data_IF_299325323662
#
_entry.id   IF_299325323662
#
_cell.length_a   1.000
_cell.length_b   1.000
_cell.length_c   1.000
_cell.angle_alpha   90.00
_cell.angle_beta   90.00
_cell.angle_gamma   90.00
#
_symmetry.space_group_name_H-M   'P 1'
#
loop_
_entity.id
_entity.type
_entity.pdbx_description
1 polymer ?
#
# COMPACT_ATOMS: atom_id res chain seq x y z
N UNK A 1 3.60 -45.70 47.89
CA UNK A 1 3.91 -45.97 46.76
C UNK A 1 2.76 -46.01 45.39
N UNK A 2 2.00 -44.97 45.66
CA UNK A 2 0.59 -44.91 45.42
C UNK A 2 0.39 -43.23 44.67
N UNK A 3 0.87 -42.14 45.08
CA UNK A 3 1.09 -40.70 44.67
C UNK A 3 1.31 -40.49 43.66
N UNK A 4 2.18 -41.11 42.73
CA UNK A 4 3.00 -40.13 40.93
C UNK A 4 1.80 -40.53 40.06
N UNK A 5 1.47 -41.47 40.32
CA UNK A 5 -0.10 -41.71 38.89
C UNK A 5 -1.12 -40.95 39.42
N UNK A 6 -1.08 -40.20 40.14
CA UNK A 6 -2.35 -39.26 40.61
C UNK A 6 -1.88 -37.68 39.83
N UNK A 7 -0.37 -37.47 40.50
CA UNK A 7 -0.33 -36.20 40.09
C UNK A 7 0.10 -36.36 38.23
N UNK A 8 0.24 -37.44 38.03
CA UNK A 8 0.22 -36.99 36.28
C UNK A 8 -0.63 -37.15 35.42
N UNK A 9 -2.09 -38.00 36.58
CA UNK A 9 -3.56 -37.36 35.76
C UNK A 9 -4.29 -36.12 35.77
N UNK A 10 -3.67 -35.50 36.75
CA UNK A 10 -3.64 -34.09 37.39
C UNK A 10 -3.51 -33.20 36.35
N UNK A 11 -2.07 -33.57 36.31
CA UNK A 11 -1.04 -32.87 35.30
C UNK A 11 -1.09 -32.59 33.50
N UNK A 12 -1.74 -34.23 33.31
CA UNK A 12 -2.55 -34.29 32.21
C UNK A 12 -4.04 -33.54 31.99
N UNK A 13 -4.52 -33.90 32.88
CA UNK A 13 -5.86 -32.78 33.02
C UNK A 13 -6.01 -31.52 32.75
N UNK A 14 -4.73 -30.73 33.85
CA UNK A 14 -4.69 -29.24 33.33
C UNK A 14 -3.92 -29.01 31.67
N UNK A 15 -3.47 -29.60 31.82
CA UNK A 15 -2.69 -29.49 30.31
C UNK A 15 -3.86 -29.93 28.88
N UNK A 16 -4.47 -30.27 29.31
CA UNK A 16 -5.98 -30.30 28.19
C UNK A 16 -6.92 -29.72 28.05
N UNK A 17 -6.91 -28.92 29.75
CA UNK A 17 -8.05 -27.61 29.59
C UNK A 17 -7.46 -26.11 28.74
N UNK A 18 -6.01 -25.98 28.62
CA UNK A 18 -4.83 -25.19 27.89
C UNK A 18 -5.36 -25.46 26.69
N UNK A 19 -7.11 -25.58 25.65
CA UNK A 19 -7.28 -25.16 24.66
C UNK A 19 -6.96 -23.81 24.81
N UNK A 20 -6.07 -23.12 24.27
CA UNK A 20 -5.76 -22.44 23.10
C UNK A 20 -7.00 -21.68 22.20
N UNK A 21 -8.10 -21.47 22.86
CA UNK A 21 -8.86 -21.22 21.73
C UNK A 21 -8.35 -19.89 20.57
N UNK A 22 -7.88 -19.87 19.82
CA UNK A 22 -7.21 -19.82 18.30
C UNK A 22 -8.66 -18.47 18.13
N UNK A 23 -8.31 -17.30 19.02
CA UNK A 23 -9.50 -16.37 18.80
C UNK A 23 -9.49 -16.13 17.30
N UNK A 24 -10.72 -16.30 16.82
CA UNK A 24 -10.86 -15.83 15.52
C UNK A 24 -10.48 -14.57 15.28
N UNK A 25 -10.00 -14.30 14.12
CA UNK A 25 -9.24 -13.30 14.13
C UNK A 25 -10.65 -12.02 14.47
N UNK A 26 -10.67 -11.02 14.73
CA UNK A 26 -11.52 -9.61 14.92
C UNK A 26 -11.33 -9.07 13.75
N UNK A 27 -11.90 -8.54 13.11
CA UNK A 27 -12.16 -7.66 12.31
C UNK A 27 -12.07 -6.32 12.45
N UNK A 28 -11.86 -4.86 11.46
CA UNK A 28 -12.05 -4.15 12.29
C UNK A 28 -13.89 -3.16 12.75
N UNK A 29 -13.91 -2.70 13.28
CA UNK A 29 -15.31 -2.56 14.29
C UNK A 29 -15.53 -1.04 13.18
N UNK A 30 -16.62 -1.70 12.87
CA UNK A 30 -17.49 -0.84 11.66
C UNK A 30 -18.09 0.72 12.48
N UNK A 31 -18.14 0.84 13.26
CA UNK A 31 -18.14 2.29 14.14
C UNK A 31 -17.89 3.39 14.84
N UNK A 32 -16.38 2.52 15.44
CA UNK A 32 -15.65 3.21 15.98
C UNK A 32 -13.85 3.00 14.71
N UNK A 33 -13.64 2.26 14.45
CA UNK A 33 -12.06 1.87 13.44
C UNK A 33 -11.72 3.49 13.40
N UNK A 34 -10.38 3.63 13.72
CA UNK A 34 -9.35 4.74 13.24
C UNK A 34 -8.28 4.00 12.49
N UNK A 35 -7.99 4.61 11.33
CA UNK A 35 -6.51 3.68 11.48
C UNK A 35 -5.37 4.22 12.34
N UNK A 36 -4.80 3.37 12.83
CA UNK A 36 -3.95 3.64 14.25
C UNK A 36 -2.77 3.89 13.84
N UNK A 37 -2.60 5.67 14.38
CA UNK A 37 -1.34 5.93 14.14
C UNK A 37 -0.81 6.35 15.24
N UNK A 38 -0.70 5.84 16.38
CA UNK A 38 -0.23 5.83 17.67
C UNK A 38 1.24 5.89 17.48
N UNK A 39 2.08 7.31 17.82
CA UNK A 39 3.51 7.40 18.25
C UNK A 39 4.36 5.99 18.52
N UNK A 40 5.27 6.21 17.59
CA UNK A 40 5.80 4.87 17.83
C UNK A 40 5.47 3.43 17.34
N UNK A 41 4.37 3.19 17.09
CA UNK A 41 4.02 2.30 15.98
C UNK A 41 4.66 2.11 14.98
N UNK A 42 4.84 1.11 14.54
CA UNK A 42 5.67 0.26 13.23
C UNK A 42 4.95 -0.89 12.82
N UNK A 43 4.63 -0.26 11.21
CA UNK A 43 4.44 -1.62 10.00
C UNK A 43 5.91 -2.20 9.06
N UNK A 44 6.48 -3.27 9.18
CA UNK A 44 7.25 -3.56 8.31
C UNK A 44 6.49 -4.34 7.22
N UNK A 45 6.65 -4.26 6.03
CA UNK A 45 5.99 -4.73 4.88
C UNK A 45 7.26 -5.49 3.71
N UNK A 46 6.56 -6.33 3.39
CA UNK A 46 7.64 -7.27 2.28
C UNK A 46 6.68 -7.19 1.05
N UNK A 47 7.80 -6.60 -0.15
CA UNK A 47 7.03 -5.72 -1.30
C UNK A 47 7.76 -7.19 -2.49
N UNK A 48 6.96 -7.39 -3.14
CA UNK A 48 7.22 -7.69 -4.72
C UNK A 48 6.49 -7.27 -5.47
N UNK A 49 7.39 -7.18 -6.61
CA UNK A 49 6.94 -6.59 -8.43
C UNK A 49 7.33 -7.48 -9.21
N UNK A 50 6.16 -8.11 -10.22
CA UNK A 50 6.35 -9.66 -10.87
C UNK A 50 5.78 -8.63 -12.25
N UNK A 51 6.95 -9.21 -13.10
CA UNK A 51 6.59 -8.85 -14.34
C UNK A 51 6.50 -10.15 -14.95
N UNK A 52 4.82 -10.51 -15.61
CA UNK A 52 5.06 -11.59 -16.64
C UNK A 52 4.49 -11.36 -17.91
N UNK A 53 5.75 -11.37 -18.48
CA UNK A 53 5.72 -11.50 -20.53
C UNK A 53 5.24 -12.28 -21.13
N UNK A 54 4.37 -11.96 -22.59
CA UNK A 54 3.69 -12.48 -23.23
C UNK A 54 4.19 -12.04 -24.36
N UNK A 55 5.46 -12.19 -24.95
CA UNK A 55 5.89 -11.92 -26.26
C UNK A 55 5.35 -12.59 -27.42
N UNK A 56 4.78 -11.90 -28.49
CA UNK A 56 4.29 -12.56 -30.06
C UNK A 56 5.29 -13.63 -30.08
N UNK A 57 6.37 -13.54 -30.03
CA UNK A 57 7.42 -14.70 -30.48
C UNK A 57 8.28 -14.79 -29.35
N UNK A 58 8.49 -16.15 -29.14
CA UNK A 58 10.09 -16.28 -28.65
C UNK A 58 9.35 -16.41 -27.24
N UNK A 59 10.05 -16.45 -25.75
CA UNK A 59 9.83 -16.72 -24.85
C UNK A 59 10.56 -16.04 -23.96
N UNK A 60 10.10 -15.02 -22.86
CA UNK A 60 10.81 -14.54 -21.84
C UNK A 60 10.35 -15.08 -20.65
N UNK A 61 11.65 -15.22 -19.63
CA UNK A 61 10.99 -15.25 -18.31
C UNK A 61 10.46 -14.08 -17.54
N UNK A 62 9.52 -14.37 -16.41
CA UNK A 62 8.94 -13.20 -15.59
C UNK A 62 10.43 -12.85 -14.62
N UNK A 63 10.19 -11.59 -14.46
CA UNK A 63 10.82 -11.01 -13.66
C UNK A 63 10.08 -10.50 -12.48
N UNK A 64 11.51 -10.47 -11.42
CA UNK A 64 10.59 -9.82 -9.88
C UNK A 64 11.47 -9.18 -8.96
N UNK A 65 11.26 -8.17 -8.61
CA UNK A 65 11.69 -7.54 -7.87
C UNK A 65 11.27 -7.44 -6.06
N UNK A 66 12.30 -7.31 -5.24
CA UNK A 66 12.27 -7.54 -3.86
C UNK A 66 12.46 -6.02 -3.27
N UNK A 67 11.60 -5.58 -2.12
CA UNK A 67 11.95 -4.89 -1.44
C UNK A 67 11.37 -4.68 -0.04
N UNK A 68 12.24 -4.07 1.07
CA UNK A 68 10.88 -3.99 2.46
C UNK A 68 10.96 -2.84 2.50
N UNK A 69 9.43 -2.86 3.27
CA UNK A 69 8.92 -1.15 3.64
C UNK A 69 8.43 -0.70 4.82
N UNK A 70 9.70 -0.19 5.36
CA UNK A 70 9.24 0.46 6.77
C UNK A 70 8.19 1.33 6.92
N UNK A 71 7.23 1.25 7.89
CA UNK A 71 6.23 2.57 8.18
C UNK A 71 6.36 2.85 9.79
N UNK A 72 6.84 3.95 10.14
CA UNK A 72 6.71 4.47 11.40
C UNK A 72 6.01 5.92 11.60
N UNK A 73 5.61 5.81 12.89
CA UNK A 73 4.44 6.72 13.25
C UNK A 73 5.72 7.51 14.05
N UNK A 74 6.59 8.78 13.95
CA UNK A 74 6.83 9.68 14.65
C UNK A 74 6.29 10.54 15.28
N UNK A 75 5.53 11.01 15.15
CA UNK A 75 4.40 11.43 16.23
C UNK A 75 3.76 12.80 15.65
N UNK A 76 3.23 13.53 16.58
CA UNK A 76 2.79 15.08 16.29
C UNK A 76 3.89 16.07 15.92
N UNK A 77 3.64 16.59 14.45
CA UNK A 77 4.11 17.71 14.44
C UNK A 77 3.15 18.58 13.48
N UNK A 78 3.63 20.33 14.14
CA UNK A 78 3.18 21.32 13.44
C UNK A 78 3.96 21.84 12.07
N UNK A 79 3.34 22.04 11.60
CA UNK A 79 3.73 22.42 9.83
C UNK A 79 3.48 23.95 9.64
N UNK A 80 3.93 25.09 9.45
CA UNK A 80 4.42 26.38 9.39
C UNK A 80 3.34 26.82 10.77
N UNK A 81 3.97 26.48 11.91
CA UNK A 81 3.95 26.78 12.88
C UNK A 81 1.90 26.82 13.61
N UNK A 82 0.93 25.95 12.24
CA UNK A 82 -0.45 26.34 12.77
C UNK A 82 -1.36 25.35 12.36
N UNK A 83 -0.74 24.09 11.71
CA UNK A 83 -1.16 23.16 11.27
C UNK A 83 -0.42 21.92 11.67
N UNK A 84 -1.27 21.28 12.70
CA UNK A 84 -1.45 20.10 13.15
C UNK A 84 -1.49 18.76 12.82
N UNK A 85 -0.53 17.95 12.96
CA UNK A 85 -0.58 17.12 11.77
C UNK A 85 0.24 15.89 12.32
N UNK A 86 0.21 14.36 12.22
CA UNK A 86 1.07 13.00 12.39
C UNK A 86 1.94 13.33 11.86
N UNK A 87 3.18 13.16 11.77
CA UNK A 87 4.35 12.60 10.50
C UNK A 87 4.31 11.03 10.84
N UNK A 88 4.56 10.55 9.60
CA UNK A 88 4.79 9.23 9.23
C UNK A 88 5.72 9.23 8.56
N UNK A 89 6.86 8.63 9.07
CA UNK A 89 8.55 7.89 8.09
C UNK A 89 7.85 6.33 7.48
N UNK A 90 8.16 6.81 6.19
CA UNK A 90 8.40 5.58 4.94
C UNK A 90 9.83 5.39 4.79
N UNK A 91 10.46 3.82 4.67
CA UNK A 91 11.69 3.66 4.65
C UNK A 91 11.65 2.49 3.28
N UNK A 92 11.93 2.42 2.66
CA UNK A 92 12.04 1.64 1.19
C UNK A 92 13.55 0.66 0.75
N UNK A 93 13.48 -0.35 1.15
CA UNK A 93 14.62 -0.58 1.41
C UNK A 93 15.00 -2.05 -0.04
N UNK A 94 16.10 -1.72 -1.01
CA UNK A 94 15.86 -2.45 -2.39
C UNK A 94 17.06 -2.69 -2.63
N UNK A 95 17.64 -4.01 -2.56
CA UNK A 95 19.08 -4.47 -2.60
C UNK A 95 20.18 -3.05 -2.05
N UNK A 96 20.96 -2.22 -2.18
CA UNK A 96 22.17 -1.85 -1.47
C UNK A 96 21.58 -0.16 -1.41
N UNK A 97 20.13 -0.22 -1.88
CA UNK A 97 19.50 1.15 -2.24
C UNK A 97 18.26 1.17 -1.06
N UNK A 98 18.30 2.62 -0.62
CA UNK A 98 17.25 2.88 0.74
C UNK A 98 16.93 4.20 0.10
N UNK A 99 15.16 4.47 0.37
CA UNK A 99 14.71 5.62 0.18
C UNK A 99 13.47 6.30 1.08
N UNK A 100 13.87 7.30 1.60
CA UNK A 100 13.22 7.82 2.88
C UNK A 100 11.97 8.77 2.68
N UNK A 101 10.80 8.75 2.97
CA UNK A 101 10.31 9.73 2.94
C UNK A 101 8.89 10.08 4.03
N UNK A 102 9.02 11.42 4.61
CA UNK A 102 7.85 11.60 5.13
C UNK A 102 6.55 11.68 4.59
N UNK A 103 5.44 11.68 5.43
CA UNK A 103 4.04 12.10 5.28
C UNK A 103 3.60 12.36 6.09
N UNK A 104 2.58 13.01 5.98
CA UNK A 104 1.66 14.14 7.32
C UNK A 104 0.79 14.25 6.89
N UNK A 105 -0.17 13.53 8.54
CA UNK A 105 -1.75 12.95 8.21
C UNK A 105 -2.44 13.65 9.39
N UNK A 106 -3.79 13.81 8.99
CA UNK A 106 -4.69 14.40 10.23
C UNK A 106 -5.44 12.84 10.27
N UNK A 107 -5.86 12.63 11.57
CA UNK A 107 -7.28 11.58 11.39
C UNK A 107 -8.08 11.95 12.52
N UNK A 108 -9.06 12.02 11.84
CA UNK A 108 -10.05 12.78 12.13
C UNK A 108 -11.67 11.91 12.47
N UNK A 109 -12.44 12.37 12.71
CA UNK A 109 -14.00 11.59 13.10
C UNK A 109 -14.44 10.67 11.63
N UNK A 110 -14.23 11.45 10.40
CA UNK A 110 -14.73 11.18 9.43
C UNK A 110 -13.41 10.61 8.09
N UNK A 111 -12.59 10.89 8.63
CA UNK A 111 -11.85 10.36 7.02
C UNK A 111 -10.10 10.42 8.17
N UNK A 112 -9.39 9.72 7.54
CA UNK A 112 -7.62 10.02 7.25
C UNK A 112 -7.50 10.81 6.11
N UNK A 113 -6.68 11.91 6.27
CA UNK A 113 -6.44 13.37 4.99
C UNK A 113 -5.18 12.96 5.22
N UNK A 114 -4.33 12.93 3.85
CA UNK A 114 -3.07 13.10 3.56
C UNK A 114 -2.70 14.65 3.52
N UNK A 115 -1.97 15.38 3.97
CA UNK A 115 -1.84 17.18 4.54
C UNK A 115 -1.02 17.47 3.97
N UNK A 116 0.49 16.71 3.52
CA UNK A 116 1.77 16.84 2.77
C UNK A 116 2.59 15.71 2.65
N UNK A 117 3.47 16.09 2.11
CA UNK A 117 4.41 15.02 1.37
C UNK A 117 5.98 15.60 1.20
N UNK A 118 6.82 14.86 2.21
CA UNK A 118 8.39 15.35 2.07
C UNK A 118 9.06 14.14 0.86
N UNK A 119 10.28 14.21 0.30
CA UNK A 119 10.19 12.85 -0.49
C UNK A 119 10.11 12.46 -1.89
N UNK A 120 9.56 11.56 -2.62
CA UNK A 120 9.06 10.48 -3.38
C UNK A 120 8.49 9.57 -2.34
N UNK A 121 7.39 9.76 -2.38
CA UNK A 121 6.47 8.94 -1.55
C UNK A 121 6.01 7.88 -2.74
N UNK A 122 6.75 6.48 -2.20
CA UNK A 122 6.65 5.18 -3.12
C UNK A 122 5.15 4.48 -2.97
N UNK A 123 4.79 5.00 -1.70
CA UNK A 123 3.03 4.61 -1.69
C UNK A 123 2.04 6.33 -1.35
N UNK A 124 1.35 6.04 -2.39
CA UNK A 124 1.03 7.19 -3.31
C UNK A 124 0.37 8.80 -2.33
N UNK A 125 0.34 9.62 -2.98
CA UNK A 125 0.55 10.29 -3.91
C UNK A 125 1.85 10.68 -4.71
N UNK A 126 1.89 10.10 -5.84
CA UNK A 126 3.46 10.28 -6.63
C UNK A 126 3.64 11.85 -7.17
N UNK A 127 4.26 12.45 -6.82
CA UNK A 127 4.81 13.79 -7.88
C UNK A 127 4.95 13.21 -9.28
N UNK A 128 4.84 13.81 -10.03
CA UNK A 128 5.13 14.48 -11.59
C UNK A 128 6.48 15.16 -11.20
N UNK A 129 7.58 14.75 -11.33
CA UNK A 129 8.75 15.57 -11.15
C UNK A 129 8.40 16.45 -12.55
N UNK A 130 8.88 17.46 -12.20
CA UNK A 130 8.81 19.34 -13.06
C UNK A 130 9.15 18.91 -14.30
N UNK A 131 9.91 17.56 -15.10
CA UNK A 131 10.75 17.55 -16.25
C UNK A 131 9.35 17.61 -17.36
N UNK A 132 9.25 18.46 -18.16
CA UNK A 132 9.08 18.41 -19.25
C UNK A 132 9.07 16.74 -20.16
N UNK A 133 8.69 15.88 -20.12
CA UNK A 133 8.97 14.57 -20.88
C UNK A 133 7.97 14.94 -21.59
N UNK A 134 8.29 16.06 -23.01
CA UNK A 134 7.17 15.57 -24.16
C UNK A 134 7.47 14.53 -25.15
N UNK A 135 6.67 13.34 -24.51
CA UNK A 135 6.01 12.19 -24.50
C UNK A 135 5.10 12.03 -24.34
N UNK A 136 4.14 11.22 -25.45
CA UNK A 136 3.01 11.13 -25.65
C UNK A 136 2.22 10.54 -24.41
N UNK A 137 0.72 10.90 -24.09
CA UNK A 137 0.43 10.27 -22.87
C UNK A 137 0.34 9.19 -22.42
N UNK A 138 1.10 7.90 -23.46
CA UNK A 138 1.44 6.66 -22.96
C UNK A 138 2.29 6.17 -22.48
N UNK A 139 3.46 7.19 -22.39
CA UNK A 139 4.83 7.27 -22.10
C UNK A 139 4.80 7.94 -20.49
N UNK A 140 4.55 8.54 -20.00
CA UNK A 140 5.38 9.29 -18.99
C UNK A 140 4.33 8.15 -17.60
N UNK A 141 3.23 7.08 -17.98
CA UNK A 141 3.43 6.22 -17.44
C UNK A 141 4.65 4.65 -17.15
N UNK A 142 5.76 4.91 -18.10
CA UNK A 142 6.74 3.63 -17.83
C UNK A 142 7.68 4.40 -17.13
N UNK A 143 8.08 6.22 -17.27
CA UNK A 143 9.50 6.55 -16.52
C UNK A 143 9.03 5.98 -14.89
N UNK A 144 7.99 6.17 -14.26
CA UNK A 144 8.18 6.22 -13.05
C UNK A 144 7.65 4.64 -12.36
N UNK A 145 7.69 3.80 -13.10
CA UNK A 145 7.50 2.24 -12.66
C UNK A 145 8.73 1.73 -13.14
N UNK A 146 9.20 1.65 -14.23
CA UNK A 146 10.44 1.29 -14.93
C UNK A 146 11.78 2.15 -14.15
N UNK A 147 11.94 3.33 -14.13
CA UNK A 147 13.17 3.74 -12.80
C UNK A 147 13.44 3.02 -11.86
N UNK A 148 12.71 2.41 -11.28
CA UNK A 148 12.45 1.52 -10.01
C UNK A 148 12.78 0.37 -10.24
N UNK A 149 12.91 0.06 -11.55
CA UNK A 149 13.26 -1.24 -12.23
C UNK A 149 14.97 -1.18 -13.11
N UNK A 150 14.88 -0.17 -13.14
CA UNK A 150 16.58 0.23 -13.58
C UNK A 150 18.07 0.85 -12.10
N UNK A 151 17.35 0.03 -11.17
CA UNK A 151 18.03 0.16 -10.15
C UNK A 151 18.59 1.09 -9.77
N UNK A 152 18.24 2.46 -9.94
CA UNK A 152 18.91 3.94 -10.02
C UNK A 152 17.48 4.41 -9.17
N UNK A 153 17.31 4.76 -8.01
CA UNK A 153 16.32 5.08 -7.22
C UNK A 153 16.89 6.87 -7.39
N UNK A 154 15.73 7.45 -8.31
CA UNK A 154 16.39 8.93 -8.82
C UNK A 154 16.46 10.01 -7.63
N UNK A 155 16.92 10.72 -7.15
CA UNK A 155 16.91 11.61 -5.97
C UNK A 155 16.60 12.96 -6.11
N UNK A 156 14.67 12.44 -6.28
CA UNK A 156 14.02 14.07 -5.97
C UNK A 156 14.81 14.64 -4.80
N UNK A 157 14.99 15.55 -5.08
CA UNK A 157 14.96 16.89 -4.17
C UNK A 157 14.51 16.38 -2.94
N UNK A 158 14.82 16.16 -2.07
CA UNK A 158 14.84 15.56 -0.54
C UNK A 158 14.29 16.59 0.24
N UNK A 159 14.55 18.32 -0.11
CA UNK A 159 14.09 19.50 0.56
C UNK A 159 12.98 19.59 0.58
N UNK A 160 12.01 19.84 -0.36
CA UNK A 160 10.94 20.24 -0.34
C UNK A 160 9.50 19.63 -0.53
N UNK A 161 8.87 20.40 0.52
CA UNK A 161 7.89 19.85 1.43
C UNK A 161 6.44 20.45 0.62
N UNK A 162 5.88 19.11 -0.50
CA UNK A 162 4.18 19.10 -0.64
C UNK A 162 3.37 19.39 0.01
N UNK A 163 2.25 20.66 -0.18
CA UNK A 163 0.97 20.50 0.19
C UNK A 163 0.40 19.53 -0.46
N UNK A 164 -0.73 18.96 0.08
CA UNK A 164 -1.78 18.84 -0.60
C UNK A 164 -2.43 19.71 -0.81
N UNK A 165 -3.41 20.40 -1.94
CA UNK A 165 -4.68 21.23 -2.04
C UNK A 165 -5.53 21.19 -2.65
N UNK A 166 -6.82 20.51 -2.33
CA UNK A 166 -7.36 20.54 -1.22
C UNK A 166 -6.86 18.89 -0.72
N UNK A 167 -6.37 18.69 1.04
CA UNK A 167 -5.85 17.89 1.16
C UNK A 167 -6.31 15.77 1.02
N UNK A 168 -6.26 15.41 0.81
CA UNK A 168 -6.60 14.06 0.48
C UNK A 168 -7.25 13.29 1.16
N UNK A 169 -8.01 12.76 0.77
CA UNK A 169 -8.85 11.75 1.43
C UNK A 169 -8.30 10.53 1.34
N UNK A 170 -7.42 9.49 2.33
CA UNK A 170 -6.73 8.24 1.70
C UNK A 170 -7.60 7.54 2.31
N UNK A 171 -8.71 7.50 3.64
CA UNK A 171 -9.37 6.47 4.01
C UNK A 171 -10.37 7.33 4.72
N UNK A 172 -11.77 6.94 4.13
CA UNK A 172 -12.89 7.39 4.74
C UNK A 172 -13.75 6.46 5.91
N UNK A 173 -14.17 7.14 6.80
CA UNK A 173 -14.91 6.08 8.11
C UNK A 173 -16.72 6.56 8.04
N UNK A 174 -17.43 5.47 8.43
CA UNK A 174 -16.92 4.35 8.70
C UNK A 174 -16.44 3.28 7.12
N UNK A 175 -15.47 2.55 7.35
CA UNK A 175 -15.42 1.49 5.91
C UNK A 175 -16.54 0.73 5.87
N UNK A 176 -18.18 0.98 5.20
CA UNK A 176 -19.27 0.45 5.54
C UNK A 176 -18.83 -0.14 3.51
N UNK A 177 -19.43 -1.27 2.95
CA UNK A 177 -19.60 -1.51 1.56
C UNK A 177 -19.68 -0.67 1.01
N UNK A 178 -19.76 -0.02 -0.35
CA UNK A 178 -20.19 0.85 -0.95
C UNK A 178 -20.31 1.94 -1.01
N UNK A 179 -19.31 2.78 0.13
CA UNK A 179 -18.64 3.83 0.30
C UNK A 179 -17.80 4.10 -0.49
N UNK A 180 -17.86 5.20 -1.51
CA UNK A 180 -17.09 5.91 -2.28
C UNK A 180 -16.67 7.12 -2.09
N UNK A 181 -14.90 7.71 -2.36
CA UNK A 181 -15.37 8.99 -2.37
C UNK A 181 -14.09 8.81 -2.95
N UNK A 182 -13.51 10.41 -3.74
CA UNK A 182 -12.66 11.13 -4.28
C UNK A 182 -11.71 10.70 -3.71
N UNK A 183 -10.47 10.88 -4.47
CA UNK A 183 -8.99 10.96 -3.56
C UNK A 183 -8.49 12.00 -4.62
N UNK A 184 -8.27 11.78 -5.95
CA UNK A 184 -8.18 13.16 -6.78
C UNK A 184 -9.30 13.23 -7.45
N UNK A 185 -9.27 14.41 -7.81
CA UNK A 185 -10.28 15.40 -9.58
C UNK A 185 -9.36 14.97 -10.09
N UNK A 186 -8.01 15.56 -9.97
CA UNK A 186 -6.97 15.60 -11.30
C UNK A 186 -6.92 14.71 -12.41
N UNK A 187 -7.49 15.07 -13.55
CA UNK A 187 -7.15 14.20 -14.79
C UNK A 187 -5.69 14.65 -15.00
N UNK A 188 -4.81 15.15 -14.54
CA UNK A 188 -3.70 15.62 -15.06
C UNK A 188 -3.46 15.44 -13.30
N UNK A 189 -1.93 14.84 -12.84
CA UNK A 189 -1.55 13.42 -13.73
C UNK A 189 -2.59 12.45 -13.95
N UNK A 190 -4.00 12.00 -12.35
CA UNK A 190 -4.49 10.88 -12.51
C UNK A 190 -5.97 11.22 -11.41
N UNK A 191 -7.28 11.28 -12.66
CA UNK A 191 -8.27 10.85 -11.09
C UNK A 191 -8.58 8.95 -10.50
N UNK A 192 -9.08 9.56 -9.64
CA UNK A 192 -8.50 8.55 -8.78
C UNK A 192 -9.62 8.51 -7.69
N UNK A 193 -10.79 7.46 -8.06
CA UNK A 193 -11.73 7.16 -6.79
C UNK A 193 -11.25 6.10 -5.81
N UNK A 194 -11.89 5.72 -4.67
CA UNK A 194 -11.45 4.84 -3.91
C UNK A 194 -13.19 4.07 -3.55
N UNK A 195 -13.30 3.15 -3.39
CA UNK A 195 -14.87 1.75 -2.99
C UNK A 195 -14.42 1.06 -2.09
N UNK A 196 -14.90 0.86 -1.24
CA UNK A 196 -15.46 0.00 -0.62
C UNK A 196 -16.08 -1.35 -1.11
N UNK A 197 -15.42 -2.40 -1.21
CA UNK A 197 -16.01 -3.57 -1.29
C UNK A 197 -16.33 -4.39 -0.61
N UNK A 198 -15.71 -4.67 0.72
CA UNK A 198 -16.54 -5.25 1.84
C UNK A 198 -16.21 -6.10 2.50
N UNK A 199 -16.40 -6.77 3.43
CA UNK A 199 -15.16 -8.06 4.53
C UNK A 199 -14.44 -8.94 3.38
N UNK A 200 -13.24 -9.43 4.38
CA UNK A 200 -12.79 -10.79 3.80
C UNK A 200 -11.68 -11.22 4.76
N UNK A 201 -11.08 -12.31 4.50
CA UNK A 201 -10.09 -13.00 5.29
C UNK A 201 -8.84 -12.57 4.27
N UNK A 202 -7.52 -12.11 5.20
CA UNK A 202 -6.21 -11.96 4.52
C UNK A 202 -5.42 -12.73 5.12
N UNK A 203 -4.72 -13.78 4.26
CA UNK A 203 -3.65 -14.06 4.87
C UNK A 203 -1.74 -13.77 4.73
N UNK A 204 -1.23 -13.50 5.83
CA UNK A 204 0.07 -12.61 5.52
C UNK A 204 0.78 -13.58 6.37
N UNK A 205 2.41 -13.35 6.00
CA UNK A 205 3.24 -14.28 6.93
C UNK A 205 3.01 -14.27 8.41
N UNK A 206 2.34 -13.31 9.11
CA UNK A 206 1.90 -13.11 10.82
C UNK A 206 0.92 -13.97 11.15
N UNK A 207 -0.42 -14.11 10.31
CA UNK A 207 -1.46 -14.93 10.89
C UNK A 207 -2.42 -13.82 9.50
N UNK A 208 -3.71 -14.82 10.29
CA UNK A 208 -4.61 -14.29 9.06
C UNK A 208 -5.48 -13.33 9.85
N UNK A 209 -6.07 -12.16 9.28
CA UNK A 209 -6.59 -11.04 9.37
C UNK A 209 -8.12 -10.92 8.57
N UNK A 210 -9.02 -10.09 9.62
CA UNK A 210 -10.35 -10.00 9.23
C UNK A 210 -9.75 -8.45 8.59
N UNK A 211 -9.77 -8.36 7.00
CA UNK A 211 -9.88 -6.70 6.66
C UNK A 211 -10.94 -6.53 5.76
N UNK A 212 -10.88 -5.38 5.58
CA UNK A 212 -12.19 -4.73 4.72
C UNK A 212 -11.15 -4.37 3.40
N UNK A 213 -11.62 -4.99 2.33
CA UNK A 213 -11.33 -4.57 0.99
C UNK A 213 -11.60 -3.43 0.77
N UNK A 214 -10.36 -2.39 0.03
CA UNK A 214 -10.65 -0.92 -0.40
C UNK A 214 -10.46 -1.23 -1.87
N UNK A 215 -10.66 -0.37 -2.75
CA UNK A 215 -10.57 -0.62 -4.08
C UNK A 215 -10.40 0.49 -4.62
N UNK A 216 -9.19 1.00 -5.38
CA UNK A 216 -8.91 2.17 -6.13
C UNK A 216 -9.55 1.95 -7.61
N UNK A 217 -9.73 3.16 -7.98
CA UNK A 217 -10.12 3.48 -9.27
C UNK A 217 -9.86 4.26 -10.00
N UNK A 218 -9.05 3.98 -11.10
CA UNK A 218 -7.59 4.78 -11.61
C UNK A 218 -8.18 5.29 -12.95
N UNK A 219 -8.26 6.75 -13.68
CA UNK A 219 -7.62 7.11 -14.83
C UNK A 219 -6.32 7.46 -14.67
N UNK A 220 -5.82 6.00 -15.31
CA UNK A 220 -4.18 6.03 -15.46
C UNK A 220 -3.58 6.95 -16.67
N UNK A 221 -4.37 6.64 -17.65
CA UNK A 221 -3.89 7.54 -19.13
C UNK A 221 -4.21 9.04 -19.23
N UNK A 222 -4.99 9.24 -18.38
CA UNK A 222 -6.01 10.80 -18.39
C UNK A 222 -6.69 10.84 -19.68
N UNK A 223 -7.35 9.93 -19.93
CA UNK A 223 -8.18 10.12 -21.14
C UNK A 223 -9.86 10.70 -20.59
N UNK A 224 -9.94 10.70 -19.02
CA UNK A 224 -11.41 10.93 -18.65
C UNK A 224 -12.39 9.71 -18.39
N UNK A 225 -11.91 8.42 -18.77
CA UNK A 225 -12.68 7.41 -18.47
C UNK A 225 -11.81 6.23 -17.55
N UNK A 226 -12.42 5.39 -16.44
CA UNK A 226 -11.83 4.27 -15.52
C UNK A 226 -11.04 3.75 -16.28
N UNK A 227 -9.70 2.98 -16.28
CA UNK A 227 -8.74 1.90 -16.91
C UNK A 227 -9.97 0.50 -15.98
N UNK A 228 -9.99 -0.17 -16.96
CA UNK A 228 -10.82 -1.65 -16.54
C UNK A 228 -9.78 -2.42 -16.50
N UNK A 229 -8.22 -2.30 -17.19
CA UNK A 229 -7.04 -3.63 -16.89
C UNK A 229 -6.71 -3.35 -15.46
N UNK A 230 -6.92 -2.81 -14.86
CA UNK A 230 -5.91 -2.60 -13.08
C UNK A 230 -6.69 -2.41 -12.30
N UNK A 231 -6.21 -3.73 -11.22
CA UNK A 231 -6.87 -4.27 -10.30
C UNK A 231 -5.85 -3.72 -8.98
N UNK A 232 -6.42 -2.54 -8.21
CA UNK A 232 -5.78 -2.09 -6.79
C UNK A 232 -6.64 -2.05 -5.73
N UNK A 233 -5.98 -3.08 -5.03
CA UNK A 233 -6.96 -2.99 -3.75
C UNK A 233 -6.27 -3.40 -2.45
N UNK A 234 -6.65 -2.26 -1.33
CA UNK A 234 -6.53 -2.09 -0.08
C UNK A 234 -6.88 -3.11 0.98
N UNK A 235 -6.00 -3.84 1.41
CA UNK A 235 -6.73 -4.41 2.82
C UNK A 235 -6.36 -3.63 3.93
N UNK A 236 -7.35 -3.37 4.42
CA UNK A 236 -7.26 -2.75 5.88
C UNK A 236 -8.19 -3.45 7.12
N UNK A 237 -7.06 -3.46 8.23
CA UNK A 237 -7.81 -4.44 9.23
C UNK A 237 -7.22 -3.67 10.30
N UNK A 238 -7.69 -4.27 11.58
CA UNK A 238 -7.15 -3.30 13.26
C UNK A 238 -5.67 -2.34 13.18
N UNK A 239 -4.62 -3.58 12.64
CA UNK A 239 -3.58 -3.10 12.67
C UNK A 239 -3.19 -1.96 11.75
N UNK A 240 -4.53 -1.38 10.66
CA UNK A 240 -3.89 -0.87 9.28
C UNK A 240 -3.84 -1.62 8.14
N UNK A 241 -3.52 -1.33 7.03
CA UNK A 241 -3.07 -1.69 6.08
C UNK A 241 -2.17 -3.36 6.30
N UNK A 242 -2.87 -4.39 5.68
CA UNK A 242 -2.34 -5.60 6.10
C UNK A 242 -1.74 -5.89 4.27
N UNK A 243 -2.26 -5.94 3.57
CA UNK A 243 -1.89 -6.49 2.18
C UNK A 243 -1.75 -4.99 1.08
N UNK A 244 -1.22 -4.80 -0.07
CA UNK A 244 -1.80 -4.03 -0.90
C UNK A 244 -1.28 -5.18 -2.02
N UNK A 245 -2.10 -4.94 -2.85
CA UNK A 245 -2.38 -5.56 -4.29
C UNK A 245 -2.32 -4.14 -5.82
N UNK A 246 -1.68 -4.34 -6.48
CA UNK A 246 -1.76 -3.57 -7.94
C UNK A 246 -1.23 -3.84 -9.04
N UNK A 247 -2.19 -4.64 -9.66
CA UNK A 247 -1.95 -5.35 -10.62
C UNK A 247 -2.51 -4.62 -11.96
N UNK A 248 -1.49 -4.73 -12.91
CA UNK A 248 -2.30 -3.85 -14.32
C UNK A 248 -2.01 -5.27 -15.41
N UNK A 249 -3.37 -5.19 -16.44
CA UNK A 249 -2.70 -6.49 -17.53
C UNK A 249 -2.82 -5.89 -18.95
N UNK A 250 -2.06 -6.75 -19.33
CA UNK A 250 -1.55 -6.29 -20.79
C UNK A 250 -1.49 -5.10 -21.37
N UNK A 251 -0.37 -4.86 -20.68
CA UNK A 251 0.25 -3.63 -20.91
C UNK A 251 1.19 -4.06 -22.21
N UNK A 252 0.87 -3.26 -23.39
CA UNK A 252 2.20 -3.16 -24.29
C UNK A 252 3.64 -3.31 -23.90
N UNK A 253 4.23 -4.52 -24.51
CA UNK A 253 5.54 -4.58 -25.19
C UNK A 253 6.19 -3.74 -26.45
N UNK A 254 6.82 -2.90 -26.16
CA UNK A 254 7.64 -2.29 -27.78
C UNK A 254 8.42 -2.18 -28.00
N UNK A 255 9.29 -2.59 -29.31
CA UNK A 255 9.98 -2.48 -29.63
C UNK A 255 10.85 -0.79 -29.78
N UNK A 256 12.39 -0.42 -30.26
CA UNK A 256 12.78 0.98 -30.28
C UNK A 256 12.13 1.44 -31.27
N UNK A 257 11.45 1.12 -32.51
CA UNK A 257 10.35 1.76 -33.44
C UNK A 257 9.15 1.64 -33.09
N UNK A 258 8.89 1.35 -31.33
CA UNK A 258 7.58 1.16 -30.79
C UNK A 258 6.42 0.29 -31.38
N UNK A 259 7.07 -0.50 -32.61
CA UNK A 259 6.55 -1.85 -32.84
C UNK A 259 5.85 -2.80 -31.27
N UNK A 260 4.29 -2.88 -31.55
CA UNK A 260 4.10 -3.96 -30.48
C UNK A 260 4.53 -5.08 -30.76
N UNK A 261 5.56 -5.94 -30.20
CA UNK A 261 6.12 -7.06 -29.72
C UNK A 261 5.34 -7.86 -28.82
N UNK A 262 4.30 -7.84 -28.06
CA UNK A 262 3.70 -8.55 -26.93
C UNK A 262 3.39 -7.45 -26.04
N UNK A 263 2.61 -8.02 -24.77
CA UNK A 263 2.38 -8.14 -23.56
C UNK A 263 2.80 -8.03 -22.45
N UNK A 264 2.30 -7.54 -21.16
CA UNK A 264 3.27 -7.98 -20.25
C UNK A 264 2.19 -7.73 -18.69
N UNK A 265 1.96 -7.97 -17.59
CA UNK A 265 0.62 -8.46 -16.70
C UNK A 265 2.18 -7.81 -15.82
N UNK A 266 2.01 -6.64 -14.87
CA UNK A 266 2.80 -6.03 -13.70
C UNK A 266 1.96 -6.30 -12.66
N UNK A 267 2.34 -6.81 -11.76
CA UNK A 267 1.85 -6.99 -10.32
C UNK A 267 2.55 -6.76 -9.25
N UNK A 268 2.21 -5.35 -8.64
CA UNK A 268 3.02 -4.87 -7.03
C UNK A 268 2.45 -5.47 -6.08
N UNK A 269 2.93 -5.89 -5.13
CA UNK A 269 2.47 -6.78 -4.06
C UNK A 269 2.80 -6.17 -2.70
N UNK A 270 2.12 -6.09 -1.51
CA UNK A 270 2.66 -6.12 -0.47
C UNK A 270 2.59 -6.30 0.75
N UNK A 271 2.91 -7.48 1.74
CA UNK A 271 1.88 -8.26 2.68
C UNK A 271 2.73 -7.36 3.65
N UNK A 272 1.74 -7.61 5.04
CA UNK A 272 2.16 -7.31 6.48
C UNK A 272 3.41 -8.56 6.94
N UNK A 273 4.50 -8.35 7.67
CA UNK A 273 5.52 -8.97 8.30
C UNK A 273 5.77 -9.33 9.28
N UNK A 274 5.45 -7.88 9.81
CA UNK A 274 6.14 -7.42 11.50
C UNK A 274 5.07 -6.30 11.39
N UNK A 275 4.03 -5.79 12.84
CA UNK A 275 3.68 -5.00 13.23
C UNK A 275 4.00 -5.06 14.82
N UNK A 276 4.43 -3.29 14.95
CA UNK A 276 4.62 -3.06 16.69
C UNK A 276 4.01 -1.81 17.18
N UNK A 277 3.03 -2.26 18.10
CA UNK A 277 2.06 -0.88 18.30
C UNK A 277 2.77 0.00 19.32
#
# INVERSE_FOLDING_TARGET
MINRLAYLFLLLATLALIRCTKDDPVGPSRDDFRYPLEPGSVWIYDRSINLDFHPRSGTRAADSIHATIRIEVIGEEMLFDTLATIKVREQVEQDATSLTNYNFYQNRDEALYLIAVVGGAVALPKKTTGVNHAFAPVFSARFDIISGLDGNLIPIAVDSLHLEKPAKVVLRYPLTAGVEWTYSEKNRPRRIKKRVLGDTEVNTPIGTFKAVKVQWIVDFDGDGEFDDNLDYIDFIADQGLVKRSFLIRNLPLLDDDGGNIGYYDYHDQSFLVSFTK
#
